data_IF_527510022684
#
_entry.id   IF_527510022684
#
_cell.length_a   1.000
_cell.length_b   1.000
_cell.length_c   1.000
_cell.angle_alpha   90.00
_cell.angle_beta   90.00
_cell.angle_gamma   90.00
#
_symmetry.space_group_name_H-M   'P 1'
#
loop_
_entity.id
_entity.type
_entity.pdbx_description
1 polymer ?
#
# COMPACT_ATOMS: atom_id res chain seq x y z
N UNK A 1 -11.77 4.68 -10.92
CA UNK A 1 -11.13 3.21 -10.06
C UNK A 1 -12.75 1.79 -10.30
N UNK A 2 -11.96 0.89 -10.13
CA UNK A 2 -13.47 -0.05 -10.23
C UNK A 2 -13.26 -0.16 -8.76
N UNK A 3 -14.43 0.03 -8.48
CA UNK A 3 -14.79 -0.96 -6.85
C UNK A 3 -16.20 -1.38 -6.66
N UNK A 4 -16.50 -2.07 -5.54
CA UNK A 4 -17.74 -3.37 -5.88
C UNK A 4 -18.01 -3.05 -4.23
N UNK A 5 -19.26 -2.96 -3.31
CA UNK A 5 -19.31 -3.06 -2.09
C UNK A 5 -18.60 -4.38 -1.19
N UNK A 6 -18.12 -3.93 -0.19
CA UNK A 6 -17.20 -5.32 0.41
C UNK A 6 -17.91 -5.95 0.72
N UNK A 7 -18.80 -7.23 0.82
CA UNK A 7 -19.35 -8.01 1.94
C UNK A 7 -18.88 -8.81 3.09
N UNK A 8 -19.63 -8.52 4.02
CA UNK A 8 -19.26 -10.04 5.36
C UNK A 8 -17.98 -8.78 5.81
N UNK A 9 -18.33 -7.36 5.68
CA UNK A 9 -17.02 -6.78 6.76
C UNK A 9 -17.99 -5.88 7.87
N UNK A 10 -17.62 -5.83 9.31
CA UNK A 10 -18.15 -5.35 9.83
C UNK A 10 -18.32 -3.82 9.81
N UNK A 11 -19.43 -3.20 10.12
CA UNK A 11 -19.18 -1.81 10.22
C UNK A 11 -19.44 -0.90 11.59
N UNK A 12 -19.85 -2.07 12.45
CA UNK A 12 -19.79 -2.28 13.92
C UNK A 12 -18.34 -2.84 14.42
N UNK A 13 -18.25 -2.77 15.96
CA UNK A 13 -17.33 -3.00 16.81
C UNK A 13 -15.91 -2.42 16.33
N UNK A 14 -15.31 -3.54 17.10
CA UNK A 14 -13.62 -3.21 16.89
C UNK A 14 -12.86 -3.37 15.72
N UNK A 15 -13.30 -3.97 14.42
CA UNK A 15 -13.18 -4.15 13.61
C UNK A 15 -13.90 -3.45 12.30
N UNK A 16 -15.23 -2.42 12.70
CA UNK A 16 -15.63 -1.94 11.88
C UNK A 16 -14.58 -0.96 10.88
N UNK A 17 -15.48 -1.24 9.64
CA UNK A 17 -14.89 -0.46 8.29
C UNK A 17 -16.13 0.74 7.74
N UNK A 18 -15.57 1.34 7.91
CA UNK A 18 -16.81 2.23 7.38
C UNK A 18 -17.00 2.73 5.62
N UNK A 19 -17.97 2.60 5.45
CA UNK A 19 -18.13 1.95 4.01
C UNK A 19 -17.05 1.30 3.03
N UNK A 20 -17.31 0.15 3.55
CA UNK A 20 -16.48 -0.84 2.93
C UNK A 20 -16.68 -1.39 1.67
N UNK A 21 -15.18 -1.34 1.03
CA UNK A 21 -15.56 -0.91 -0.41
C UNK A 21 -13.86 -2.43 -0.93
N UNK A 22 -14.43 -3.00 -2.00
CA UNK A 22 -13.61 -3.87 -2.90
C UNK A 22 -12.93 -3.12 -4.05
N UNK A 23 -11.68 -2.32 -3.93
CA UNK A 23 -10.71 -1.97 -4.71
C UNK A 23 -9.93 -3.07 -5.52
N UNK A 24 -10.74 -3.18 -6.86
CA UNK A 24 -10.62 -3.92 -7.50
C UNK A 24 -9.45 -3.94 -8.84
N UNK A 25 -9.30 -2.43 -9.29
CA UNK A 25 -8.38 -2.03 -9.98
C UNK A 25 -8.45 -0.45 -10.29
N UNK A 26 -7.16 0.64 -10.49
CA UNK A 26 -7.45 1.83 -10.89
C UNK A 26 -7.00 1.69 -12.33
N UNK A 27 -8.14 2.82 -12.70
CA UNK A 27 -8.18 3.38 -13.45
C UNK A 27 -7.01 4.77 -14.24
N UNK A 28 -6.44 4.46 -15.33
CA UNK A 28 -5.28 5.72 -15.75
C UNK A 28 -5.94 6.02 -17.67
N UNK A 29 -6.38 7.69 -17.22
CA UNK A 29 -6.77 7.46 -18.64
C UNK A 29 -8.07 7.16 -19.02
N UNK A 30 -8.53 6.31 -20.19
CA UNK A 30 -9.36 5.70 -20.86
C UNK A 30 -9.51 4.08 -20.72
N UNK A 31 -8.10 3.59 -21.09
CA UNK A 31 -8.13 2.22 -21.49
C UNK A 31 -7.19 1.51 -20.58
N UNK A 32 -6.44 1.94 -19.46
CA UNK A 32 -5.66 1.36 -18.92
C UNK A 32 -6.04 1.46 -17.33
N UNK A 33 -5.75 -0.28 -17.02
CA UNK A 33 -6.29 -0.91 -15.61
C UNK A 33 -4.78 -1.62 -14.93
N UNK A 34 -4.70 -0.62 -13.98
CA UNK A 34 -3.78 -1.11 -12.86
C UNK A 34 -4.77 -2.47 -11.92
N UNK A 35 -4.24 -3.36 -12.36
CA UNK A 35 -5.45 -4.00 -11.33
C UNK A 35 -4.43 -4.92 -10.20
N UNK A 36 -5.47 -4.43 -9.03
CA UNK A 36 -5.18 -5.29 -7.24
C UNK A 36 -5.26 -6.90 -7.21
N UNK A 37 -3.88 -7.23 -7.03
CA UNK A 37 -4.05 -8.93 -6.76
C UNK A 37 -3.84 -9.09 -5.52
N UNK A 38 -4.63 -9.97 -4.88
CA UNK A 38 -6.11 -9.40 -4.78
C UNK A 38 -6.69 -8.20 -4.31
N UNK A 39 -7.89 -8.52 -5.11
CA UNK A 39 -8.66 -7.02 -4.71
C UNK A 39 -8.59 -6.49 -3.25
N UNK A 40 -8.13 -5.48 -2.67
CA UNK A 40 -7.87 -4.90 -1.32
C UNK A 40 -9.08 -4.70 -1.19
N UNK A 41 -9.64 -4.99 0.06
CA UNK A 41 -11.28 -4.72 0.89
C UNK A 41 -10.55 -3.38 1.86
N UNK A 42 -10.89 -2.13 1.81
CA UNK A 42 -10.84 -0.89 1.88
C UNK A 42 -12.44 0.07 3.15
N UNK A 43 -11.55 0.86 3.60
CA UNK A 43 -12.98 1.59 3.47
C UNK A 43 -12.51 2.94 2.40
N UNK A 44 -13.95 3.67 2.35
CA UNK A 44 -14.10 4.15 1.00
C UNK A 44 -13.11 5.10 0.91
N UNK A 45 -12.62 5.93 1.67
CA UNK A 45 -11.35 6.96 2.00
C UNK A 45 -10.14 6.47 2.11
N UNK A 46 -9.68 5.05 2.19
CA UNK A 46 -8.41 4.69 2.00
C UNK A 46 -8.22 4.32 0.59
N UNK A 47 -9.38 3.48 0.05
CA UNK A 47 -9.46 2.60 -1.35
C UNK A 47 -9.38 4.48 -2.47
N UNK A 48 -10.01 5.65 -1.77
CA UNK A 48 -9.45 6.61 -2.88
C UNK A 48 -8.10 7.42 -2.20
N UNK A 49 -7.40 6.97 -1.16
CA UNK A 49 -6.16 7.48 -0.89
C UNK A 49 -4.92 6.75 -2.18
N UNK A 50 -5.30 5.60 -1.73
CA UNK A 50 -4.74 4.53 -2.39
C UNK A 50 -5.15 4.45 -3.87
N UNK A 51 -5.90 4.69 -4.55
CA UNK A 51 -6.07 4.60 -5.91
C UNK A 51 -5.23 6.20 -6.73
N UNK A 52 -5.38 7.46 -5.70
CA UNK A 52 -4.58 8.26 -5.96
C UNK A 52 -3.23 8.28 -6.20
N UNK A 53 -2.58 7.75 -4.87
CA UNK A 53 -0.94 7.00 -4.97
C UNK A 53 -0.73 6.26 -5.95
N UNK A 54 -1.22 5.59 -6.74
CA UNK A 54 -1.23 4.76 -7.80
C UNK A 54 -1.08 5.20 -8.88
N UNK A 55 -2.23 6.09 -8.99
CA UNK A 55 -2.21 7.15 -10.41
C UNK A 55 -1.62 8.01 -10.29
N UNK A 56 -0.63 8.44 -9.57
CA UNK A 56 0.06 10.01 -9.09
C UNK A 56 1.28 9.55 -9.03
N UNK A 57 1.93 8.33 -8.23
CA UNK A 57 2.80 7.78 -8.40
C UNK A 57 3.74 6.94 -8.69
N UNK A 58 2.72 5.61 -8.26
CA UNK A 58 3.64 4.78 -8.64
C UNK A 58 3.34 4.20 -10.09
N UNK A 59 2.44 4.77 -10.62
CA UNK A 59 2.32 4.17 -12.18
C UNK A 59 3.40 5.32 -13.02
N UNK A 60 3.94 6.47 -12.71
CA UNK A 60 5.22 6.87 -13.15
C UNK A 60 6.46 7.12 -13.36
N UNK A 61 6.54 6.19 -11.67
CA UNK A 61 7.13 5.42 -11.26
C UNK A 61 8.04 4.03 -11.74
N UNK A 62 6.81 3.32 -11.59
CA UNK A 62 6.78 2.02 -12.59
C UNK A 62 6.97 2.18 -14.07
N UNK A 63 6.41 2.93 -14.75
CA UNK A 63 6.63 3.12 -16.21
C UNK A 63 8.16 3.57 -16.59
N UNK A 64 8.76 4.52 -15.87
CA UNK A 64 9.86 5.02 -16.02
C UNK A 64 10.94 3.61 -15.81
N UNK A 65 10.70 2.69 -15.61
CA UNK A 65 11.84 1.50 -15.57
C UNK A 65 11.61 0.77 -17.22
N UNK A 66 10.85 1.44 -18.37
CA UNK A 66 10.59 0.89 -19.62
C UNK A 66 9.82 0.06 -19.79
N UNK A 67 8.64 -0.21 -19.08
CA UNK A 67 7.40 -0.67 -19.34
C UNK A 67 6.27 -0.57 -18.62
N UNK A 68 4.85 -0.92 -18.66
CA UNK A 68 3.98 0.15 -18.29
C UNK A 68 3.62 -0.92 -16.80
N UNK A 69 2.99 -0.23 -15.88
CA UNK A 69 2.46 -0.88 -14.89
C UNK A 69 1.40 -1.85 -15.47
N UNK A 70 1.20 -2.70 -14.84
CA UNK A 70 0.06 -3.79 -15.21
C UNK A 70 -1.11 -4.04 -13.94
N UNK A 71 -0.48 -4.10 -13.14
CA UNK A 71 -0.91 -5.16 -12.11
C UNK A 71 0.21 -4.66 -10.53
N UNK A 72 -0.89 -4.72 -8.93
CA UNK A 72 -0.13 -4.26 -8.00
C UNK A 72 -0.58 -5.88 -7.10
N UNK A 73 0.22 -6.55 -6.33
CA UNK A 73 0.23 -7.67 -5.66
C UNK A 73 0.31 -6.48 -4.30
N UNK A 74 -1.04 -6.90 -3.55
CA UNK A 74 -1.65 -7.06 -2.18
C UNK A 74 -1.55 -7.81 -1.57
N UNK A 75 -0.05 -7.22 -0.74
CA UNK A 75 0.56 -8.10 0.76
C UNK A 75 -0.96 -8.70 1.54
N UNK A 76 -1.27 -7.10 2.07
CA UNK A 76 -2.62 -7.27 3.23
C UNK A 76 -3.57 -5.95 2.60
N UNK A 77 -4.33 -6.34 3.26
CA UNK A 77 -5.70 -5.16 3.26
C UNK A 77 -6.14 -5.56 4.57
N UNK A 78 -7.94 -5.67 4.72
CA UNK A 78 -8.87 -6.00 5.26
C UNK A 78 -8.04 -7.33 6.59
N UNK A 79 -7.82 -7.24 7.20
CA UNK A 79 -7.67 -8.24 8.09
C UNK A 79 -7.99 -8.12 9.80
N UNK A 80 -9.06 -8.52 10.02
CA UNK A 80 -9.53 -8.60 11.81
C UNK A 80 -8.82 -9.10 12.90
N UNK A 81 -7.19 -8.56 13.16
CA UNK A 81 -6.55 -9.01 13.93
C UNK A 81 -6.02 -8.15 15.20
N UNK A 82 -5.91 -8.17 16.27
CA UNK A 82 -5.39 -7.33 17.33
C UNK A 82 -4.16 -6.93 17.21
N UNK A 83 -3.49 -6.31 17.04
CA UNK A 83 -1.94 -5.33 16.67
C UNK A 83 -1.24 -6.54 17.01
N UNK A 84 -0.29 -6.71 16.02
CA UNK A 84 0.98 -7.71 16.78
C UNK A 84 0.04 -8.73 16.89
N UNK A 85 -0.88 -9.54 17.27
CA UNK A 85 -1.71 -10.79 17.41
C UNK A 85 -1.23 -10.91 18.88
N UNK A 86 -1.40 -9.37 19.73
CA UNK A 86 -1.39 -9.50 21.31
C UNK A 86 -2.76 -9.53 21.50
N UNK A 87 -3.41 -10.23 22.67
CA UNK A 87 -4.71 -10.22 23.04
C UNK A 87 -4.85 -8.99 23.86
N UNK A 88 -6.16 -8.34 24.04
CA UNK A 88 -5.93 -7.00 24.40
C UNK A 88 -5.51 -5.47 23.88
N UNK A 89 -4.30 -5.74 22.63
CA UNK A 89 -4.01 -4.66 21.82
C UNK A 89 -4.98 -3.97 21.20
N UNK A 90 -4.94 -2.78 20.95
CA UNK A 90 -5.66 -1.61 19.97
C UNK A 90 -5.84 -2.34 18.82
N UNK A 91 -7.29 -2.74 17.94
CA UNK A 91 -6.96 -2.94 16.33
C UNK A 91 -6.40 -2.65 15.29
N UNK A 92 -5.73 -3.52 14.61
CA UNK A 92 -5.00 -3.26 13.38
C UNK A 92 -4.96 -2.05 12.66
N UNK A 93 -4.20 -1.78 12.06
CA UNK A 93 -5.46 -0.50 10.78
C UNK A 93 -6.13 -1.02 9.81
N UNK A 94 -5.03 -2.19 9.54
CA UNK A 94 -6.11 -3.43 8.41
C UNK A 94 -7.26 -3.64 8.97
N UNK A 95 -7.42 -3.94 10.31
CA UNK A 95 -8.85 -4.39 11.12
C UNK A 95 -9.76 -3.76 11.12
N UNK A 96 -9.83 -2.24 10.89
CA UNK A 96 -10.29 -0.99 10.43
C UNK A 96 -10.35 -0.79 9.19
N UNK A 97 -9.65 -1.32 8.29
CA UNK A 97 -9.64 -1.19 6.67
C UNK A 97 -9.35 0.41 6.08
N UNK A 98 -8.13 0.72 7.08
CA UNK A 98 -7.28 1.77 7.22
C UNK A 98 -6.03 1.77 6.50
N UNK A 99 -5.76 0.36 6.44
CA UNK A 99 -4.09 0.35 6.04
C UNK A 99 -4.46 -0.73 4.35
N UNK A 100 -3.31 -0.74 3.98
CA UNK A 100 -2.72 -1.32 2.30
C UNK A 100 -1.68 -1.95 2.58
N UNK A 101 -1.15 -2.63 2.10
CA UNK A 101 0.43 -3.58 1.58
C UNK A 101 0.37 -3.63 0.48
N UNK A 102 1.47 -2.99 -0.18
CA UNK A 102 2.44 -3.19 -1.42
C UNK A 102 3.31 -4.05 -1.50
N UNK A 103 3.20 -5.41 -2.17
CA UNK A 103 3.94 -6.13 -2.07
C UNK A 103 4.91 -5.69 -3.31
N UNK A 104 4.24 -5.62 -4.66
CA UNK A 104 5.17 -5.77 -5.60
C UNK A 104 4.29 -5.41 -6.53
N UNK A 105 5.29 -4.88 -8.08
CA UNK A 105 4.28 -4.25 -8.97
C UNK A 105 4.66 -4.75 -10.21
N UNK A 106 3.90 -5.08 -10.95
CA UNK A 106 4.21 -6.26 -12.02
C UNK A 106 3.93 -5.31 -13.56
N UNK A 107 4.95 -5.21 -14.26
CA UNK A 107 4.95 -4.61 -15.67
C UNK A 107 4.22 -5.40 -16.61
N UNK A 108 3.73 -4.87 -18.16
CA UNK A 108 3.43 -5.34 -19.47
C UNK A 108 4.84 -6.40 -19.74
N UNK A 109 5.71 -6.49 -19.13
CA UNK A 109 6.77 -7.50 -19.89
C UNK A 109 7.08 -8.28 -18.73
N UNK A 110 6.72 -8.68 -17.83
CA UNK A 110 6.27 -9.56 -16.86
C UNK A 110 7.42 -9.64 -15.96
N UNK A 111 8.38 -8.57 -16.03
CA UNK A 111 8.66 -8.25 -14.45
C UNK A 111 8.26 -7.63 -13.55
N UNK A 112 9.19 -7.81 -12.30
CA UNK A 112 7.76 -8.14 -10.68
C UNK A 112 8.87 -7.47 -10.35
N UNK A 113 8.49 -5.68 -9.67
CA UNK A 113 9.40 -5.11 -8.99
C UNK A 113 8.84 -5.06 -7.59
N UNK A 114 9.43 -5.60 -6.35
CA UNK A 114 9.34 -6.18 -5.30
C UNK A 114 9.97 -4.48 -4.36
N UNK A 115 9.72 -5.00 -2.87
CA UNK A 115 9.74 -4.20 -2.39
C UNK A 115 11.59 -4.11 -1.19
N UNK A 116 11.84 -5.29 -1.83
CA UNK A 116 13.38 -5.88 -0.88
C UNK A 116 14.62 -5.63 -2.79
N UNK A 117 13.87 -6.53 -3.33
CA UNK A 117 14.79 -6.52 -4.68
C UNK A 117 15.26 -5.66 -5.55
N UNK A 118 16.79 -5.40 -5.98
CA UNK A 118 17.19 -4.63 -7.03
C UNK A 118 16.53 -4.37 -8.12
N UNK A 119 15.63 -4.77 -8.26
CA UNK A 119 14.56 -4.28 -9.12
C UNK A 119 14.15 -2.87 -9.48
N UNK A 120 14.31 -2.35 -8.32
CA UNK A 120 13.92 -0.48 -8.05
C UNK A 120 15.18 -0.36 -7.94
N UNK A 121 15.61 0.79 -8.46
CA UNK A 121 16.90 1.48 -8.65
C UNK A 121 17.09 2.72 -7.58
N UNK A 122 17.73 2.83 -6.62
CA UNK A 122 17.78 3.70 -5.40
C UNK A 122 16.99 5.16 -5.19
N UNK A 123 17.45 5.62 -6.63
CA UNK A 123 16.38 6.61 -6.80
C UNK A 123 15.18 6.37 -6.79
N UNK A 124 14.26 5.26 -7.36
CA UNK A 124 13.38 4.75 -7.30
C UNK A 124 12.68 4.36 -6.04
N UNK A 125 13.46 3.66 -5.36
CA UNK A 125 12.65 3.63 -4.19
C UNK A 125 12.54 4.81 -3.01
N UNK A 126 13.85 5.93 -2.96
CA UNK A 126 14.04 6.66 -2.45
C UNK A 126 12.24 7.89 -3.34
N UNK A 127 12.13 7.61 -4.18
CA UNK A 127 10.76 8.69 -4.80
C UNK A 127 9.51 7.66 -4.38
N UNK A 128 9.63 5.92 -3.83
CA UNK A 128 8.40 5.50 -3.70
C UNK A 128 8.19 6.17 -1.89
N UNK A 129 9.25 5.85 -1.63
CA UNK A 129 9.32 6.15 0.22
C UNK A 129 8.83 7.67 0.23
N UNK A 130 9.22 8.90 -0.62
CA UNK A 130 8.75 9.98 -0.22
C UNK A 130 7.39 9.97 -0.36
N UNK A 131 6.90 9.55 -1.66
CA UNK A 131 5.44 9.79 -1.86
C UNK A 131 4.87 8.79 -0.58
N UNK A 132 4.52 7.83 -0.80
CA UNK A 132 4.23 7.39 0.80
C UNK A 132 4.26 8.17 1.50
N UNK A 133 5.24 8.55 2.47
CA UNK A 133 5.50 9.57 3.51
C UNK A 133 4.90 10.58 3.17
N UNK A 134 4.81 11.13 2.31
CA UNK A 134 4.07 12.89 2.15
C UNK A 134 2.18 12.36 2.24
N UNK A 135 2.18 11.31 1.48
CA UNK A 135 0.76 11.10 1.76
C UNK A 135 -0.12 9.95 2.81
N UNK A 136 0.51 9.08 3.91
CA UNK A 136 0.16 8.63 4.25
C UNK A 136 0.51 8.85 5.85
N UNK A 137 -0.38 8.31 6.91
CA UNK A 137 0.34 8.98 8.47
C UNK A 137 1.18 7.77 9.46
N UNK A 138 1.01 6.70 8.61
CA UNK A 138 1.83 5.74 8.96
C UNK A 138 2.60 4.91 7.52
N UNK A 139 4.00 5.17 7.36
CA UNK A 139 4.78 4.30 6.13
C UNK A 139 5.58 2.94 6.88
N UNK A 140 5.67 2.02 6.78
CA UNK A 140 6.47 1.02 7.16
C UNK A 140 7.14 -0.12 5.84
N UNK A 141 8.28 0.05 5.73
CA UNK A 141 9.04 -0.94 5.22
C UNK A 141 10.08 -1.39 5.54
N UNK A 142 11.23 -2.07 4.67
CA UNK A 142 12.19 -2.48 5.41
C UNK A 142 13.09 -1.51 6.13
N UNK A 143 13.72 -2.76 7.39
CA UNK A 143 13.94 -2.18 8.03
C UNK A 143 13.51 -0.98 9.30
N UNK A 144 11.86 -1.42 9.70
CA UNK A 144 11.33 -0.38 10.22
C UNK A 144 11.19 -1.31 11.47
N UNK A 145 10.78 -2.45 11.94
CA UNK A 145 10.30 -3.57 12.64
C UNK A 145 10.51 -4.79 12.72
N UNK A 146 11.14 -5.51 11.50
CA UNK A 146 11.18 -6.82 10.85
C UNK A 146 9.99 -7.68 10.34
N UNK A 147 9.05 -7.53 10.75
CA UNK A 147 7.28 -7.58 10.57
C UNK A 147 7.02 -6.65 8.95
N UNK A 148 7.98 -5.79 8.77
CA UNK A 148 7.51 -5.15 7.13
C UNK A 148 8.49 -4.88 5.63
N UNK A 149 9.70 -6.65 5.71
CA UNK A 149 10.52 -6.71 5.34
C UNK A 149 10.73 -6.55 3.98
N UNK A 150 8.91 -7.60 3.71
CA UNK A 150 8.72 -7.71 2.32
C UNK A 150 7.85 -6.98 1.72
N UNK A 151 7.23 -6.16 2.08
CA UNK A 151 6.13 -5.09 1.80
C UNK A 151 6.28 -3.83 2.08
N UNK A 152 5.65 -2.85 1.49
CA UNK A 152 5.47 -1.49 2.26
C UNK A 152 4.01 -0.96 2.63
N UNK A 153 4.04 -1.23 4.54
CA UNK A 153 2.57 -0.86 4.66
C UNK A 153 2.54 0.78 4.66
N UNK A 154 1.59 1.01 4.46
CA UNK A 154 0.99 2.49 4.78
C UNK A 154 -0.86 2.51 5.21
N UNK A 155 -0.91 3.55 6.08
CA UNK A 155 -2.46 3.97 6.58
C UNK A 155 -2.57 5.08 6.43
N UNK A 156 -3.80 5.46 7.03
CA UNK A 156 -4.72 6.50 7.29
C UNK A 156 -4.92 6.88 8.29
N UNK A 157 -4.03 6.32 9.61
CA UNK A 157 -4.56 6.31 11.04
C UNK A 157 -4.24 7.88 11.42
N UNK A 158 -5.13 8.50 12.12
CA UNK A 158 -4.71 9.98 12.01
C UNK A 158 -3.47 10.12 13.19
N UNK A 159 -3.20 10.93 12.87
CA UNK A 159 -1.82 11.28 13.68
C UNK A 159 -1.89 12.64 14.08
N UNK A 160 -0.78 13.23 15.29
CA UNK A 160 -0.86 14.61 15.56
C UNK A 160 0.36 15.23 14.66
N UNK A 161 -0.10 16.44 14.67
CA UNK A 161 0.52 17.09 13.61
C UNK A 161 2.27 16.95 14.01
N UNK A 162 3.11 16.89 12.54
CA UNK A 162 4.44 16.84 13.07
C UNK A 162 4.52 14.91 13.63
N UNK A 163 3.95 14.04 13.55
CA UNK A 163 3.48 12.92 14.56
C UNK A 163 3.74 11.65 12.96
N UNK A 164 3.55 12.39 11.91
CA UNK A 164 3.82 11.04 10.82
C UNK A 164 5.02 10.28 11.65
N UNK A 165 4.48 8.68 11.16
CA UNK A 165 5.50 7.64 10.79
C UNK A 165 6.41 7.34 9.60
N UNK A 166 7.22 6.96 9.13
CA UNK A 166 7.84 7.10 8.03
C UNK A 166 8.96 6.46 8.48
N UNK A 167 9.30 5.47 8.35
CA UNK A 167 10.33 4.33 8.59
C UNK A 167 10.37 3.00 7.31
N UNK A 168 11.19 3.36 6.84
CA UNK A 168 12.20 2.31 5.78
C UNK A 168 13.24 2.70 5.30
N UNK A 169 14.34 1.83 5.73
CA UNK A 169 15.44 1.86 5.67
C UNK A 169 15.99 1.43 4.42
N UNK A 170 16.28 2.36 3.69
CA UNK A 170 16.76 2.17 2.04
C UNK A 170 18.06 1.89 2.03
N UNK A 171 18.29 0.56 1.19
CA UNK A 171 20.01 0.06 0.96
C UNK A 171 20.64 1.46 0.73
N UNK A 172 21.82 1.63 1.62
CA UNK A 172 22.71 2.09 0.67
C UNK A 172 23.38 1.74 -0.65
N UNK A 173 23.44 3.08 -1.42
CA UNK A 173 24.22 2.72 -2.75
C UNK A 173 25.20 1.81 -1.98
N UNK A 174 25.88 0.37 -2.79
CA UNK A 174 26.75 -0.10 -2.40
C UNK A 174 27.43 0.69 -3.77
N UNK A 175 28.30 1.85 -3.62
CA UNK A 175 29.66 2.00 -4.63
C UNK A 175 30.56 1.80 -3.03
N UNK A 176 30.98 0.99 -3.40
CA UNK A 176 32.52 0.90 -2.49
C UNK A 176 33.72 -0.13 -3.47
#
# INVERSE_FOLDING_TARGET
MVVTPAVGVPQEGVCAVARPVRLEAVLIGHDRRIALNPPAVLSCSTAAAIAAWIREDLVPLADATGSPLVSITVADSYSCRPRNRLAGAKPSAHGNGLAFDLGAMELADKRILTMQSDSLTPAARQSLKASACERFGTVLGQGSDGYHEDHLHVDLIPRRPGRAICQWTLPRDSKG
#
